data_IF_029165628009
#
_entry.id   IF_029165628009
#
_cell.length_a   1.000
_cell.length_b   1.000
_cell.length_c   1.000
_cell.angle_alpha   90.00
_cell.angle_beta   90.00
_cell.angle_gamma   90.00
#
_symmetry.space_group_name_H-M   'P 1'
#
loop_
_entity.id
_entity.type
_entity.pdbx_description
1 polymer ?
#
# COMPACT_ATOMS: atom_id res chain seq x y z
N UNK A 1 -29.61 -15.41 -11.12
CA UNK A 1 -28.87 -14.14 -12.35
C UNK A 1 -27.25 -13.82 -11.48
N UNK A 2 -26.43 -13.82 -11.83
CA UNK A 2 -25.32 -14.05 -11.22
C UNK A 2 -24.00 -12.74 -11.20
N UNK A 3 -24.13 -12.64 -9.85
CA UNK A 3 -23.70 -11.08 -9.52
C UNK A 3 -21.88 -10.61 -9.91
N UNK A 4 -21.96 -10.57 -10.96
CA UNK A 4 -20.18 -10.29 -10.93
C UNK A 4 -19.67 -9.26 -9.86
N UNK A 5 -18.47 -9.62 -9.42
CA UNK A 5 -17.70 -8.51 -8.68
C UNK A 5 -17.34 -7.83 -9.23
N UNK A 6 -16.89 -6.59 -9.64
CA UNK A 6 -16.22 -5.57 -9.68
C UNK A 6 -14.63 -5.70 -9.86
N UNK A 7 -13.84 -6.36 -10.09
CA UNK A 7 -12.24 -5.85 -10.05
C UNK A 7 -11.91 -4.82 -10.24
N UNK A 8 -11.08 -4.90 -9.02
CA UNK A 8 -10.62 -2.77 -8.94
C UNK A 8 -9.74 -2.71 -9.87
N UNK A 9 -10.57 -1.83 -10.92
CA UNK A 9 -9.71 -1.27 -12.39
C UNK A 9 -8.33 -0.86 -11.53
N UNK A 10 -7.62 -1.35 -12.86
CA UNK A 10 -6.09 -0.74 -13.13
C UNK A 10 -6.42 0.46 -12.56
N UNK A 11 -5.36 1.22 -12.30
CA UNK A 11 -4.71 2.36 -12.44
C UNK A 11 -4.95 3.46 -13.40
N UNK A 12 -5.94 4.25 -13.40
CA UNK A 12 -6.39 4.61 -14.42
C UNK A 12 -5.53 6.28 -14.70
N UNK A 13 -4.84 6.34 -15.58
CA UNK A 13 -3.95 7.47 -15.33
C UNK A 13 -5.35 8.58 -16.08
N UNK A 14 -5.94 9.58 -14.66
CA UNK A 14 -7.03 10.79 -14.86
C UNK A 14 -6.20 11.39 -15.92
N UNK A 15 -5.42 11.50 -15.91
CA UNK A 15 -4.87 13.04 -16.81
C UNK A 15 -5.10 12.40 -18.69
N UNK A 16 -4.76 11.09 -18.99
CA UNK A 16 -4.73 10.68 -20.33
C UNK A 16 -6.34 10.20 -20.62
N UNK A 17 -7.40 9.95 -19.46
CA UNK A 17 -8.75 9.76 -20.06
C UNK A 17 -9.30 11.10 -20.11
N UNK A 18 -8.50 12.29 -19.53
CA UNK A 18 -9.22 13.39 -20.16
C UNK A 18 -8.74 14.10 -21.54
N UNK A 19 -7.39 13.87 -21.49
CA UNK A 19 -7.16 13.78 -23.13
C UNK A 19 -7.79 13.19 -24.42
N UNK A 20 -7.95 12.16 -23.72
CA UNK A 20 -8.52 11.05 -25.08
C UNK A 20 -10.34 11.65 -24.95
N UNK A 21 -10.59 12.00 -23.81
CA UNK A 21 -11.92 12.43 -24.09
C UNK A 21 -12.26 14.19 -24.53
N UNK A 22 -11.26 14.68 -24.78
CA UNK A 22 -11.08 16.63 -25.21
C UNK A 22 -11.75 17.11 -24.05
N UNK A 23 -11.54 16.75 -22.59
CA UNK A 23 -12.53 17.69 -21.53
C UNK A 23 -11.80 18.17 -20.46
N UNK A 24 -11.17 19.66 -21.52
CA UNK A 24 -11.18 20.68 -20.30
C UNK A 24 -11.53 20.86 -19.25
N UNK A 25 -10.93 20.52 -17.64
CA UNK A 25 -11.60 20.89 -16.75
C UNK A 25 -10.41 21.36 -15.85
N UNK A 26 -10.80 22.83 -14.80
CA UNK A 26 -10.68 23.50 -14.11
C UNK A 26 -9.70 22.39 -13.41
N UNK A 27 -8.99 22.63 -12.33
CA UNK A 27 -8.35 22.32 -10.88
C UNK A 27 -9.12 21.94 -10.02
N UNK A 28 -9.98 23.25 -9.86
CA UNK A 28 -10.84 23.25 -8.26
C UNK A 28 -12.25 22.28 -9.08
N UNK A 29 -12.53 21.92 -10.40
CA UNK A 29 -13.59 21.16 -11.04
C UNK A 29 -13.06 19.68 -10.19
N UNK A 30 -11.58 19.20 -10.90
CA UNK A 30 -10.97 17.55 -10.43
C UNK A 30 -11.29 17.48 -8.66
N UNK A 31 -10.76 18.76 -8.16
CA UNK A 31 -10.36 18.73 -6.32
C UNK A 31 -11.76 18.73 -6.08
N UNK A 32 -13.06 19.23 -6.17
CA UNK A 32 -14.48 19.00 -5.62
C UNK A 32 -14.85 17.41 -5.81
N UNK A 33 -14.21 16.59 -7.36
CA UNK A 33 -14.75 15.51 -7.51
C UNK A 33 -14.24 14.81 -6.82
N UNK A 34 -12.80 14.53 -6.36
CA UNK A 34 -11.95 13.90 -5.66
C UNK A 34 -12.42 14.21 -4.58
N UNK A 35 -13.28 14.87 -4.04
CA UNK A 35 -13.90 15.33 -2.00
C UNK A 35 -14.73 14.33 -2.01
N UNK A 36 -15.84 14.66 -3.65
CA UNK A 36 -17.03 14.15 -3.39
C UNK A 36 -16.73 12.29 -3.44
N UNK A 37 -15.93 12.09 -4.17
CA UNK A 37 -15.21 10.45 -4.03
C UNK A 37 -14.57 10.35 -2.79
N UNK A 38 -14.75 11.21 -2.28
CA UNK A 38 -13.58 10.71 -0.82
C UNK A 38 -12.37 10.14 -0.70
N UNK A 39 -11.71 10.72 -1.65
CA UNK A 39 -10.57 10.55 -2.18
C UNK A 39 -9.69 11.75 -1.24
N UNK A 40 -8.58 10.56 -0.38
CA UNK A 40 -7.60 11.47 0.51
C UNK A 40 -6.75 11.71 -0.18
N UNK A 41 -5.22 12.63 -0.25
CA UNK A 41 -4.01 13.06 -0.69
C UNK A 41 -3.31 12.29 0.15
N UNK A 42 -2.51 11.27 -0.08
CA UNK A 42 -1.34 10.87 0.86
C UNK A 42 -0.46 10.09 0.45
N UNK A 43 0.56 10.58 1.23
CA UNK A 43 2.06 10.56 1.13
C UNK A 43 2.45 8.85 0.36
N UNK A 44 3.30 8.96 -0.12
CA UNK A 44 3.57 7.51 -0.19
C UNK A 44 4.75 6.97 0.52
N UNK A 45 4.45 6.45 1.16
CA UNK A 45 6.04 5.95 2.54
C UNK A 45 7.46 5.43 1.74
N UNK A 46 8.13 5.86 2.25
CA UNK A 46 9.56 5.58 1.73
C UNK A 46 9.87 4.13 2.14
N UNK A 47 9.27 3.47 2.17
CA UNK A 47 9.54 1.99 2.82
C UNK A 47 9.36 1.14 1.05
N UNK A 48 10.22 0.00 1.07
CA UNK A 48 9.95 -0.80 0.35
C UNK A 48 7.94 -1.83 0.43
N UNK A 49 7.38 -1.77 -0.57
CA UNK A 49 6.15 -2.62 -0.62
C UNK A 49 6.14 -3.68 -0.17
N UNK A 50 5.72 -4.54 1.00
CA UNK A 50 5.61 -6.08 1.64
C UNK A 50 4.83 -6.55 0.46
N UNK A 51 5.35 -7.31 0.04
CA UNK A 51 4.71 -8.55 -0.90
C UNK A 51 3.73 -9.73 -0.08
N UNK A 52 2.97 -9.90 -0.93
CA UNK A 52 2.41 -11.02 0.02
C UNK A 52 2.54 -11.99 0.68
N UNK A 53 3.94 -12.78 0.37
CA UNK A 53 4.70 -13.55 0.93
C UNK A 53 5.17 -13.05 2.02
N UNK A 54 6.25 -11.70 1.61
CA UNK A 54 6.62 -11.13 3.00
C UNK A 54 5.58 -10.63 3.97
N UNK A 55 4.86 -10.38 4.01
CA UNK A 55 3.60 -10.17 4.64
C UNK A 55 3.05 -11.48 5.89
N UNK A 56 3.12 -13.24 4.93
CA UNK A 56 2.72 -13.95 5.72
C UNK A 56 4.04 -14.49 6.95
N UNK A 57 4.88 -14.37 5.85
CA UNK A 57 6.60 -14.65 6.91
C UNK A 57 6.95 -14.09 7.84
N UNK A 58 6.70 -12.40 8.32
CA UNK A 58 6.37 -11.58 9.00
C UNK A 58 5.52 -12.13 10.02
N UNK A 59 4.49 -11.94 9.56
CA UNK A 59 3.65 -12.34 10.69
C UNK A 59 3.59 -14.02 11.63
N UNK A 60 3.97 -15.30 10.31
CA UNK A 60 4.19 -16.21 11.16
C UNK A 60 5.03 -15.98 12.35
N UNK A 61 6.54 -15.25 11.80
CA UNK A 61 7.80 -15.33 12.45
C UNK A 61 7.38 -14.37 13.87
N UNK A 62 6.50 -13.55 14.14
CA UNK A 62 6.40 -12.42 14.79
C UNK A 62 5.22 -13.32 15.94
N UNK A 63 4.40 -13.76 15.72
CA UNK A 63 3.37 -15.13 16.42
C UNK A 63 4.02 -16.28 16.52
N UNK A 64 5.26 -16.40 16.43
CA UNK A 64 5.61 -18.04 16.64
C UNK A 64 6.79 -17.88 17.68
N UNK A 65 6.80 -16.32 18.32
CA UNK A 65 7.71 -15.44 18.98
C UNK A 65 6.96 -14.55 20.23
N UNK A 66 5.99 -14.37 20.28
CA UNK A 66 5.23 -13.74 20.69
C UNK A 66 4.74 -13.89 22.48
N UNK A 67 5.13 -15.58 22.78
CA UNK A 67 4.86 -16.00 23.64
C UNK A 67 7.04 -16.22 24.28
N UNK A 68 7.54 -15.36 23.50
CA UNK A 68 8.97 -15.08 24.29
C UNK A 68 9.35 -14.65 25.19
N UNK A 69 10.40 -15.04 26.22
CA UNK A 69 9.97 -13.86 27.58
C UNK A 69 11.89 -12.97 26.99
N UNK A 70 12.19 -12.48 28.13
CA UNK A 70 13.49 -11.46 28.20
C UNK A 70 14.88 -12.17 28.02
N UNK A 71 14.70 -13.70 28.63
CA UNK A 71 15.76 -14.50 29.06
C UNK A 71 15.52 -15.65 27.59
N UNK A 72 14.50 -15.35 26.62
CA UNK A 72 14.76 -16.16 25.54
C UNK A 72 15.43 -15.04 24.72
N UNK A 73 14.94 -13.51 24.46
CA UNK A 73 15.68 -12.92 23.36
C UNK A 73 17.60 -12.63 23.73
N UNK A 74 17.51 -12.74 25.20
CA UNK A 74 19.01 -12.39 25.57
C UNK A 74 19.81 -13.44 24.86
N UNK A 75 19.27 -14.79 24.64
CA UNK A 75 20.19 -15.65 23.98
C UNK A 75 20.32 -15.63 22.43
N UNK A 76 19.63 -14.68 21.48
CA UNK A 76 20.09 -14.41 20.01
C UNK A 76 20.80 -13.12 19.81
N UNK A 77 21.85 -13.58 18.89
CA UNK A 77 22.41 -13.00 18.93
C UNK A 77 22.17 -12.12 16.95
N UNK A 78 22.62 -11.00 16.83
CA UNK A 78 21.81 -10.30 15.64
C UNK A 78 23.03 -10.14 15.23
N UNK A 79 23.33 -10.30 13.62
CA UNK A 79 24.60 -9.26 12.84
C UNK A 79 23.69 -9.22 11.13
N UNK A 80 24.77 -8.03 10.99
CA UNK A 80 23.95 -7.04 9.84
C UNK A 80 25.14 -6.51 9.28
N UNK A 81 25.40 -6.03 8.02
CA UNK A 81 26.46 -5.73 7.04
C UNK A 81 25.47 -4.25 6.85
N UNK A 82 26.39 -3.45 7.08
CA UNK A 82 26.40 -2.01 6.43
C UNK A 82 27.35 -1.45 5.22
N UNK A 83 27.18 -0.69 4.13
CA UNK A 83 28.21 -0.18 3.44
C UNK A 83 28.84 1.14 4.64
N UNK A 84 30.08 1.30 4.40
CA UNK A 84 30.99 2.02 4.82
C UNK A 84 30.94 3.02 4.05
#
# INVERSE_FOLDING_TARGET
MRQQKGGRPAKMNAQRYLADNQVVVSSDTVRRLLKRANSKAVHKPDVLPLTPKRRKDRLNWAKSRQSWTINDWKRVVFSDETKI
#
